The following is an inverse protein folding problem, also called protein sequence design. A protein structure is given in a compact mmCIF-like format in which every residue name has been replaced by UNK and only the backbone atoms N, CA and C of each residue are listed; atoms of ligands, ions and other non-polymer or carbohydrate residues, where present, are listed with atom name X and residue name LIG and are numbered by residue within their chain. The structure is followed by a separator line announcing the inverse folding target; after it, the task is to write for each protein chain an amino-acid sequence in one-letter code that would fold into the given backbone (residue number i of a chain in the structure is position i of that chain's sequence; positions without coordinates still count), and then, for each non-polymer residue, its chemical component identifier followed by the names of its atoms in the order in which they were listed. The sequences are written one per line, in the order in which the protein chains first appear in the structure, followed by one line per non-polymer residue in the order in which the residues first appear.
data_IF_044447635011
#
_entry.id   IF_044447635011
#
_cell.length_a   1.000
_cell.length_b   1.000
_cell.length_c   1.000
_cell.angle_alpha   90.00
_cell.angle_beta   90.00
_cell.angle_gamma   90.00
#
_symmetry.space_group_name_H-M   'P 1'
#
loop_
_entity.id
_entity.type
_entity.pdbx_description
1 polymer ?
#
# COMPACT_ATOMS: atom_id res chain seq x y z
N UNK A 1 -0.26 22.66 -69.02
CA UNK A 1 -0.63 21.49 -69.58
C UNK A 1 -1.92 20.88 -68.88
N UNK A 2 -3.02 20.78 -68.92
CA UNK A 2 -3.97 20.66 -67.85
C UNK A 2 -5.02 19.04 -68.67
N UNK A 3 -6.08 18.42 -67.99
CA UNK A 3 -6.95 17.95 -68.22
C UNK A 3 -6.40 16.32 -68.05
N UNK A 4 -6.80 15.30 -67.80
CA UNK A 4 -8.48 14.93 -67.09
C UNK A 4 -8.44 13.62 -66.75
N UNK A 5 -8.98 12.92 -65.55
CA UNK A 5 -9.87 12.57 -64.95
C UNK A 5 -9.64 10.82 -65.78
N UNK A 6 -10.04 9.51 -65.05
CA UNK A 6 -11.17 8.87 -65.36
C UNK A 6 -11.15 7.87 -63.57
N UNK A 7 -12.30 7.72 -63.23
CA UNK A 7 -12.63 7.13 -61.68
C UNK A 7 -12.76 5.46 -62.11
N UNK A 8 -12.31 4.85 -60.84
CA UNK A 8 -13.41 4.03 -59.91
C UNK A 8 -12.96 3.33 -59.14
N UNK A 9 -13.70 3.47 -57.71
CA UNK A 9 -13.36 2.35 -56.92
C UNK A 9 -14.11 2.43 -55.53
N UNK A 10 -15.15 2.47 -54.96
CA UNK A 10 -15.73 2.94 -54.15
C UNK A 10 -16.03 1.99 -52.98
N UNK A 11 -15.60 1.49 -51.61
CA UNK A 11 -16.17 0.22 -50.66
C UNK A 11 -16.39 0.93 -49.45
N UNK A 12 -17.46 1.16 -49.10
CA UNK A 12 -18.11 1.27 -47.93
C UNK A 12 -17.74 0.52 -46.34
N UNK A 13 -17.16 1.84 -45.29
CA UNK A 13 -17.02 0.90 -44.22
C UNK A 13 -18.08 1.00 -43.69
N UNK A 14 -18.92 -0.10 -42.90
CA UNK A 14 -20.11 -0.35 -42.44
C UNK A 14 -19.47 0.28 -40.83
N UNK A 15 -20.16 0.69 -40.79
CA UNK A 15 -20.41 1.01 -39.19
C UNK A 15 -21.08 0.33 -38.22
N UNK A 16 -20.60 -0.68 -37.57
CA UNK A 16 -21.10 -1.40 -36.70
C UNK A 16 -21.76 -0.80 -35.04
N UNK A 17 -23.04 -0.50 -34.79
CA UNK A 17 -23.63 -0.03 -33.66
C UNK A 17 -24.03 -1.63 -32.87
N UNK A 18 -23.06 -1.73 -31.71
CA UNK A 18 -23.45 -2.58 -30.54
C UNK A 18 -24.41 -1.96 -29.58
N UNK A 19 -25.84 -2.80 -29.72
CA UNK A 19 -26.79 -2.87 -29.58
C UNK A 19 -26.60 -3.64 -27.74
N UNK A 20 -26.92 -2.78 -26.88
CA UNK A 20 -26.90 -3.78 -25.28
C UNK A 20 -28.27 -4.72 -25.64
N UNK A 21 -28.12 -5.71 -24.87
CA UNK A 21 -29.06 -6.28 -23.96
C UNK A 21 -29.39 -7.07 -22.74
N UNK A 22 -29.39 -6.69 -21.75
CA UNK A 22 -30.27 -7.47 -21.25
C UNK A 22 -29.79 -7.65 -19.70
N UNK A 23 -30.35 -7.08 -19.11
CA UNK A 23 -30.64 -7.15 -17.21
C UNK A 23 -30.85 -8.86 -17.24
N UNK A 24 -30.32 -9.60 -16.72
CA UNK A 24 -30.11 -11.44 -16.37
C UNK A 24 -30.52 -10.46 -15.00
N UNK A 25 -31.66 -11.16 -14.35
CA UNK A 25 -31.52 -11.22 -13.02
C UNK A 25 -31.28 -13.18 -12.95
N UNK A 26 -29.96 -13.19 -11.33
CA UNK A 26 -29.97 -13.71 -10.96
C UNK A 26 -30.70 -14.56 -9.88
N UNK A 27 -30.86 -16.06 -9.74
CA UNK A 27 -32.02 -16.61 -9.01
C UNK A 27 -31.09 -16.74 -7.97
N UNK A 28 -31.61 -17.12 -6.56
CA UNK A 28 -30.71 -17.27 -5.51
C UNK A 28 -29.44 -18.77 -5.52
N UNK A 29 -29.61 -19.05 -4.62
CA UNK A 29 -28.67 -20.42 -4.58
C UNK A 29 -29.76 -21.40 -3.57
N UNK A 30 -29.40 -22.20 -3.97
CA UNK A 30 -30.35 -23.47 -3.15
C UNK A 30 -30.05 -23.55 -1.77
N UNK A 31 -31.27 -23.85 -0.75
CA UNK A 31 -31.14 -23.87 0.62
C UNK A 31 -30.58 -25.43 0.65
N UNK A 32 -29.17 -25.66 1.86
CA UNK A 32 -28.97 -26.64 2.43
C UNK A 32 -30.31 -27.55 2.72
N UNK A 33 -29.96 -29.07 2.58
CA UNK A 33 -30.74 -30.20 2.84
C UNK A 33 -30.19 -30.16 4.63
N UNK A 34 -31.32 -30.47 5.10
CA UNK A 34 -30.81 -31.36 6.60
C UNK A 34 -30.67 -33.08 6.51
N UNK A 35 -29.40 -32.94 7.22
CA UNK A 35 -29.06 -34.40 7.61
C UNK A 35 -29.90 -35.06 8.92
N UNK A 36 -30.06 -35.81 8.23
CA UNK A 36 -31.11 -36.49 9.69
C UNK A 36 -30.14 -36.98 10.89
N UNK A 37 -31.02 -36.61 11.86
CA UNK A 37 -30.67 -36.67 13.33
C UNK A 37 -31.75 -38.18 13.48
N UNK A 38 -30.35 -39.47 14.04
CA UNK A 38 -31.52 -39.90 14.89
C UNK A 38 -30.32 -40.54 16.21
N UNK A 39 -31.13 -41.03 17.05
CA UNK A 39 -30.16 -40.91 18.57
C UNK A 39 -29.89 -42.26 19.01
N UNK A 40 -28.93 -42.71 19.45
CA UNK A 40 -28.20 -43.73 20.78
C UNK A 40 -28.29 -43.09 22.20
N UNK A 41 -28.84 -43.85 23.02
CA UNK A 41 -28.84 -43.40 24.60
C UNK A 41 -27.42 -44.11 25.75
N UNK A 42 -26.96 -43.93 26.26
CA UNK A 42 -26.75 -43.99 27.87
C UNK A 42 -25.52 -45.11 28.01
N UNK A 43 -25.18 -45.15 29.34
CA UNK A 43 -25.75 -44.87 30.16
C UNK A 43 -24.40 -44.42 31.03
N UNK A 44 -24.65 -42.94 31.95
CA UNK A 44 -23.98 -42.57 33.21
C UNK A 44 -23.35 -43.70 34.16
N UNK A 45 -21.85 -43.62 34.89
CA UNK A 45 -21.49 -43.12 36.23
C UNK A 45 -20.35 -43.63 37.05
N UNK A 46 -19.24 -43.21 37.77
CA UNK A 46 -20.13 -42.39 38.59
C UNK A 46 -18.57 -41.22 38.98
N UNK A 47 -18.97 -40.18 39.68
CA UNK A 47 -17.77 -39.00 40.63
C UNK A 47 -17.51 -39.56 41.50
N UNK A 48 -16.24 -38.91 41.79
CA UNK A 48 -15.49 -39.07 43.00
C UNK A 48 -15.65 -37.60 43.53
N UNK A 49 -15.88 -37.13 44.73
CA UNK A 49 -15.63 -35.53 45.07
C UNK A 49 -14.47 -36.27 46.06
N UNK A 50 -13.55 -35.45 46.26
CA UNK A 50 -12.73 -34.92 47.69
C UNK A 50 -12.12 -33.32 47.45
N UNK A 51 -12.38 -32.75 48.63
CA UNK A 51 -12.21 -31.46 48.80
C UNK A 51 -10.81 -31.94 49.99
N UNK A 52 -10.37 -30.34 50.49
CA UNK A 52 -9.15 -30.06 51.41
C UNK A 52 -8.01 -29.90 50.94
N UNK A 53 -7.21 -29.08 51.45
CA UNK A 53 -7.28 -27.77 51.99
C UNK A 53 -5.60 -27.26 52.20
N UNK A 54 -5.32 -25.74 52.42
CA UNK A 54 -4.04 -25.38 53.39
C UNK A 54 -3.20 -24.34 52.48
N UNK A 55 -3.29 -23.41 52.83
CA UNK A 55 -3.03 -22.68 53.23
C UNK A 55 -1.56 -21.88 53.25
N UNK A 56 -1.33 -20.82 52.65
CA UNK A 56 -0.51 -19.66 52.86
C UNK A 56 1.36 -19.71 52.93
N UNK A 57 1.95 -18.71 51.93
CA UNK A 57 3.12 -17.94 52.26
C UNK A 57 4.03 -18.91 53.12
N UNK A 58 5.72 -18.98 52.05
CA UNK A 58 6.73 -18.14 52.64
C UNK A 58 7.01 -17.31 52.15
N UNK A 59 7.79 -16.02 52.19
CA UNK A 59 7.89 -15.11 51.92
C UNK A 59 9.55 -15.23 51.32
N UNK A 60 10.01 -13.95 50.61
CA UNK A 60 11.35 -13.62 50.34
C UNK A 60 12.07 -14.22 49.34
N UNK A 61 12.53 -14.30 48.50
CA UNK A 61 13.94 -13.74 47.92
C UNK A 61 13.93 -12.79 46.37
N UNK A 62 14.67 -11.78 47.13
CA UNK A 62 15.42 -11.19 46.26
C UNK A 62 14.73 -10.33 44.60
N UNK A 63 14.50 -8.69 44.63
CA UNK A 63 14.27 -8.05 43.08
C UNK A 63 15.58 -8.66 42.81
N UNK A 64 15.92 -9.26 41.89
CA UNK A 64 16.10 -9.16 39.83
C UNK A 64 15.50 -7.98 39.55
N UNK A 65 16.37 -6.97 39.10
CA UNK A 65 16.00 -6.20 37.92
C UNK A 65 15.94 -7.01 37.20
N UNK A 66 14.65 -6.82 36.39
CA UNK A 66 14.77 -7.58 35.07
C UNK A 66 16.09 -6.63 34.13
N UNK A 67 16.75 -6.10 34.22
CA UNK A 67 17.83 -5.33 32.86
C UNK A 67 16.97 -6.79 31.38
N UNK A 68 16.57 -6.13 31.09
CA UNK A 68 15.70 -6.20 29.63
C UNK A 68 17.54 -6.12 28.79
N UNK A 69 17.68 -7.47 28.19
CA UNK A 69 18.99 -7.54 27.33
C UNK A 69 18.36 -6.94 26.29
N UNK A 70 18.83 -5.66 25.67
CA UNK A 70 19.01 -5.41 24.65
C UNK A 70 19.72 -6.28 23.91
N UNK A 71 19.35 -6.87 23.36
CA UNK A 71 19.78 -7.84 21.83
C UNK A 71 20.04 -6.91 20.89
N UNK A 72 21.48 -6.30 21.19
CA UNK A 72 22.41 -5.94 20.34
C UNK A 72 22.95 -6.81 19.88
N UNK A 73 22.25 -6.65 18.36
CA UNK A 73 22.72 -7.46 17.11
C UNK A 73 24.42 -7.27 17.19
N UNK A 74 25.33 -8.65 18.04
CA UNK A 74 26.90 -8.57 18.22
C UNK A 74 27.36 -8.85 16.67
N UNK A 75 27.62 -7.76 16.00
CA UNK A 75 28.37 -7.65 14.98
C UNK A 75 29.46 -8.55 14.82
N UNK A 76 29.86 -9.84 13.99
CA UNK A 76 30.67 -10.66 13.51
C UNK A 76 32.09 -10.05 13.64
N UNK A 77 32.13 -8.54 13.61
CA UNK A 77 33.50 -7.80 13.39
C UNK A 77 34.64 -7.36 14.42
N UNK A 78 35.77 -7.95 14.59
CA UNK A 78 36.23 -7.72 15.67
C UNK A 78 36.68 -6.22 15.77
N UNK A 79 36.06 -5.83 17.19
CA UNK A 79 36.52 -4.21 17.15
C UNK A 79 37.85 -4.33 18.15
N UNK A 80 38.77 -3.12 18.53
CA UNK A 80 39.62 -3.02 18.92
C UNK A 80 38.90 -2.42 20.27
N UNK A 81 39.88 -3.12 21.41
CA UNK A 81 39.36 -2.66 22.74
C UNK A 81 38.81 -0.95 23.21
N UNK A 82 40.06 -0.29 22.17
CA UNK A 82 39.85 1.58 22.23
C UNK A 82 39.39 2.08 21.21
N UNK A 83 38.97 1.08 20.46
CA UNK A 83 37.33 1.74 19.05
C UNK A 83 36.48 1.62 20.05
N UNK A 84 36.34 -0.08 20.73
CA UNK A 84 34.57 -0.32 21.53
C UNK A 84 34.81 1.26 22.74
N UNK A 85 35.45 1.05 23.24
CA UNK A 85 35.63 2.66 24.69
C UNK A 85 35.09 3.43 23.86
N UNK A 86 35.80 4.12 22.57
CA UNK A 86 35.67 5.25 21.65
C UNK A 86 33.54 5.36 21.35
N UNK A 87 33.11 4.23 20.31
CA UNK A 87 31.95 3.97 20.61
C UNK A 87 31.12 3.73 21.81
N UNK A 88 31.32 2.98 22.83
CA UNK A 88 30.69 3.19 23.89
C UNK A 88 30.53 4.43 24.50
N UNK A 89 31.60 5.66 24.68
CA UNK A 89 31.49 6.68 25.16
C UNK A 89 30.78 8.28 24.08
N UNK A 90 30.59 7.34 22.87
CA UNK A 90 30.14 8.16 21.94
C UNK A 90 28.36 8.41 22.18
N UNK A 91 28.20 7.07 22.51
CA UNK A 91 26.20 7.00 22.34
C UNK A 91 26.01 8.25 23.81
N UNK A 92 26.68 9.29 24.33
CA UNK A 92 25.77 9.91 25.34
C UNK A 92 26.51 11.44 24.91
N UNK A 93 27.25 11.79 23.84
CA UNK A 93 27.81 12.73 23.29
C UNK A 93 26.78 13.30 22.29
N UNK A 94 26.27 14.72 22.17
CA UNK A 94 25.31 14.88 21.52
C UNK A 94 25.55 15.25 19.74
N UNK A 95 26.84 14.96 19.37
CA UNK A 95 27.74 15.33 18.36
C UNK A 95 27.56 13.85 17.34
N UNK A 96 27.00 12.61 18.19
CA UNK A 96 26.83 11.82 17.14
C UNK A 96 25.11 11.39 17.23
N UNK A 97 24.53 12.28 17.83
CA UNK A 97 22.76 12.24 17.09
C UNK A 97 22.81 12.76 15.83
N UNK A 98 22.25 12.08 15.26
CA UNK A 98 21.93 12.45 13.76
C UNK A 98 20.46 12.89 13.43
N UNK A 99 19.96 13.80 13.78
CA UNK A 99 18.75 14.78 13.86
C UNK A 99 17.57 13.78 12.99
N UNK A 100 17.54 13.43 11.47
CA UNK A 100 16.88 12.66 11.39
C UNK A 100 17.35 11.52 11.01
N UNK A 101 17.97 10.54 11.65
CA UNK A 101 18.48 9.08 11.78
C UNK A 101 17.39 8.46 11.74
N UNK A 102 16.40 8.42 12.13
CA UNK A 102 14.95 7.41 12.68
C UNK A 102 14.91 6.58 10.98
N UNK A 103 15.36 6.98 10.02
CA UNK A 103 15.23 6.14 8.22
C UNK A 103 16.82 6.30 7.93
N UNK A 104 17.72 6.53 8.45
CA UNK A 104 18.83 6.45 7.95
C UNK A 104 19.53 5.19 7.53
N UNK A 105 19.52 5.05 6.44
CA UNK A 105 20.32 3.78 5.34
C UNK A 105 19.33 3.08 5.23
N UNK A 106 17.63 3.51 5.26
CA UNK A 106 16.62 3.15 4.21
C UNK A 106 16.19 3.55 2.65
N UNK A 107 16.63 2.32 2.05
CA UNK A 107 16.77 3.09 0.34
C UNK A 107 15.09 2.76 0.21
N UNK A 108 14.20 4.03 -0.60
CA UNK A 108 12.87 3.78 -1.10
C UNK A 108 12.93 2.88 -2.32
N UNK A 109 12.48 1.95 -2.44
CA UNK A 109 12.06 0.75 -3.43
C UNK A 109 10.81 1.26 -3.98
N UNK A 110 10.45 1.10 -5.52
CA UNK A 110 9.12 1.11 -6.28
C UNK A 110 8.30 -0.03 -6.15
N UNK A 111 8.05 -0.06 -4.64
CA UNK A 111 6.89 -1.02 -4.69
C UNK A 111 5.93 -0.94 -3.80
N UNK A 112 4.44 -1.43 -3.55
CA UNK A 112 3.45 -1.06 -2.71
C UNK A 112 2.92 -1.95 -2.24
N UNK A 113 3.21 -1.99 -0.73
CA UNK A 113 2.33 -2.37 0.38
C UNK A 113 1.10 -2.91 0.32
N UNK A 114 0.79 -4.17 -0.67
CA UNK A 114 -0.83 -3.85 -0.82
C UNK A 114 -1.34 -4.68 0.83
N UNK A 115 -2.40 -4.15 0.98
CA UNK A 115 -3.10 -4.67 1.89
C UNK A 115 -2.38 -4.25 3.54
N UNK A 116 -1.39 -2.83 3.24
CA UNK A 116 -0.47 -2.68 4.25
C UNK A 116 -0.98 -2.92 5.86
N UNK A 117 -2.46 -2.68 6.24
CA UNK A 117 -3.02 -3.18 7.07
C UNK A 117 -3.31 -4.74 7.34
N UNK A 118 -2.68 -5.55 7.35
CA UNK A 118 -2.30 -6.79 7.50
C UNK A 118 -1.13 -6.73 7.91
N UNK A 119 -0.05 -5.86 7.58
CA UNK A 119 1.28 -6.09 8.07
C UNK A 119 1.39 -5.86 9.91
N UNK A 120 2.34 -6.52 10.20
CA UNK A 120 2.48 -6.44 12.12
C UNK A 120 2.14 -5.08 12.74
N UNK A 121 2.73 -4.27 11.96
CA UNK A 121 2.67 -2.53 12.42
C UNK A 121 2.60 -1.84 10.75
N UNK A 122 1.07 -1.56 10.94
CA UNK A 122 1.04 -0.90 9.56
C UNK A 122 2.15 0.33 9.37
N UNK A 123 2.09 0.59 8.24
CA UNK A 123 2.92 1.74 7.86
C UNK A 123 4.63 1.66 7.89
N UNK A 124 4.69 1.47 9.30
CA UNK A 124 6.18 1.12 10.03
C UNK A 124 6.78 -0.36 9.44
N UNK A 125 5.96 -1.19 9.18
CA UNK A 125 6.50 -2.58 8.75
C UNK A 125 7.27 -2.40 6.57
N UNK A 126 6.41 -1.45 6.28
CA UNK A 126 6.41 -1.27 4.85
C UNK A 126 7.60 0.01 4.70
N UNK A 127 7.98 0.97 5.59
CA UNK A 127 8.42 2.29 6.03
C UNK A 127 10.22 1.45 6.25
N UNK A 128 9.73 0.71 6.98
CA UNK A 128 11.16 -0.23 7.45
C UNK A 128 11.84 -0.83 6.17
N UNK A 129 11.45 -1.25 4.81
CA UNK A 129 11.98 -2.03 4.10
C UNK A 129 11.85 -1.53 2.70
N UNK A 130 11.49 -0.20 3.11
CA UNK A 130 11.79 1.19 1.91
C UNK A 130 10.35 1.16 0.72
N UNK A 131 9.40 0.99 1.15
CA UNK A 131 8.23 0.74 -0.03
C UNK A 131 7.80 2.43 -0.17
N UNK A 132 7.82 2.76 -1.11
CA UNK A 132 7.36 4.18 -1.47
C UNK A 132 5.66 4.15 -1.61
N UNK A 133 4.68 3.30 -1.00
CA UNK A 133 3.38 3.05 -1.43
C UNK A 133 2.65 2.34 -0.27
N UNK A 134 1.66 2.14 -0.05
CA UNK A 134 1.29 2.10 0.83
C UNK A 134 -0.37 1.73 0.72
N UNK A 135 -0.87 1.05 1.21
CA UNK A 135 -2.67 0.82 0.95
C UNK A 135 -3.37 0.73 2.56
N UNK A 136 -4.48 1.51 2.35
CA UNK A 136 -5.58 1.33 3.46
C UNK A 136 -6.65 1.03 3.06
N UNK A 137 -7.72 0.15 3.45
CA UNK A 137 -8.69 -0.46 3.17
C UNK A 137 -10.20 0.18 3.97
N UNK A 138 -10.27 1.61 4.10
CA UNK A 138 -11.62 2.59 4.69
C UNK A 138 -12.89 1.71 4.79
N UNK A 139 -13.45 1.52 5.66
CA UNK A 139 -14.84 1.66 5.86
C UNK A 139 -15.45 2.60 6.91
N UNK A 140 -16.34 3.38 6.58
CA UNK A 140 -16.90 4.32 7.02
C UNK A 140 -18.13 4.06 8.14
N UNK A 141 -18.35 4.14 9.54
CA UNK A 141 -19.41 4.00 10.29
C UNK A 141 -18.75 4.87 11.19
N UNK A 142 -20.59 5.58 11.63
CA UNK A 142 -20.90 6.21 12.64
C UNK A 142 -19.69 7.43 12.85
N UNK A 143 -19.38 8.16 11.47
CA UNK A 143 -18.48 9.04 11.32
C UNK A 143 -17.08 8.65 11.80
N UNK A 144 -16.25 7.59 11.83
CA UNK A 144 -15.00 7.03 12.22
C UNK A 144 -15.08 6.16 10.89
N UNK A 145 -13.53 6.26 10.26
CA UNK A 145 -12.71 5.69 9.47
C UNK A 145 -12.48 4.20 9.96
N UNK A 146 -13.02 3.40 9.89
CA UNK A 146 -12.32 1.75 10.40
C UNK A 146 -11.12 1.39 9.17
N UNK A 147 -9.92 0.38 9.81
CA UNK A 147 -9.66 -0.08 8.63
C UNK A 147 -9.22 -1.73 8.90
N UNK A 148 -9.69 -2.08 7.46
CA UNK A 148 -9.93 -3.67 7.69
C UNK A 148 -10.07 -4.17 6.33
N UNK A 149 -9.96 -5.73 5.99
CA UNK A 149 -9.99 -6.41 4.70
C UNK A 149 -11.62 -6.52 4.10
N UNK A 150 -12.06 -6.73 5.58
CA UNK A 150 -13.72 -7.23 5.78
C UNK A 150 -14.17 -6.74 6.63
N UNK A 151 -15.69 -6.99 6.92
CA UNK A 151 -16.23 -6.27 7.90
C UNK A 151 -15.66 -6.92 9.36
N UNK A 152 -15.27 -7.98 9.55
CA UNK A 152 -15.38 -8.78 11.00
C UNK A 152 -13.85 -8.81 11.16
N UNK A 153 -12.64 -8.27 10.30
CA UNK A 153 -11.83 -7.30 10.59
C UNK A 153 -11.53 -6.22 11.50
N UNK A 154 -12.67 -5.54 11.09
CA UNK A 154 -12.99 -4.23 11.73
C UNK A 154 -13.07 -3.79 13.62
N UNK A 155 -12.39 -3.30 13.99
CA UNK A 155 -12.38 -3.31 15.42
C UNK A 155 -12.14 -1.69 15.62
N UNK A 156 -12.76 -0.62 16.91
CA UNK A 156 -12.73 0.37 17.38
C UNK A 156 -11.26 0.90 17.51
N UNK A 157 -9.76 0.32 17.59
CA UNK A 157 -8.54 0.82 18.30
C UNK A 157 -8.09 0.89 16.20
N UNK A 158 -8.75 0.05 15.28
CA UNK A 158 -7.73 0.38 13.93
C UNK A 158 -8.64 1.15 13.00
N UNK A 159 -7.93 2.39 13.10
CA UNK A 159 -8.50 3.95 12.01
C UNK A 159 -7.48 4.38 11.38
N UNK A 160 -8.15 4.77 9.78
CA UNK A 160 -7.02 5.66 9.30
C UNK A 160 -6.67 5.97 10.09
N UNK A 161 -6.76 7.25 10.62
CA UNK A 161 -5.92 8.18 11.83
C UNK A 161 -4.84 6.99 12.73
N UNK A 162 -5.03 6.20 13.33
CA UNK A 162 -4.74 5.79 14.42
C UNK A 162 -3.24 4.73 13.58
N UNK A 163 -4.15 4.17 12.79
CA UNK A 163 -2.74 3.15 12.03
C UNK A 163 -1.89 4.14 10.92
N UNK A 164 -2.51 5.07 10.40
CA UNK A 164 -1.75 6.12 9.02
C UNK A 164 -1.57 7.50 9.00
N UNK A 165 -2.62 8.18 9.64
CA UNK A 165 -2.42 9.53 9.80
C UNK A 165 -1.27 9.63 10.77
N UNK A 166 -1.77 9.21 12.27
CA UNK A 166 -0.87 9.91 13.15
C UNK A 166 0.54 8.88 13.20
N UNK A 167 0.71 7.92 12.58
CA UNK A 167 2.01 7.47 12.47
C UNK A 167 3.13 7.91 11.57
N UNK A 168 2.55 8.08 10.44
CA UNK A 168 3.01 9.44 9.12
C UNK A 168 3.46 10.53 9.69
N UNK A 169 2.63 11.59 10.21
CA UNK A 169 2.84 12.53 10.78
C UNK A 169 3.91 12.91 11.68
N UNK A 170 4.46 11.50 12.26
CA UNK A 170 4.93 11.28 13.06
C UNK A 170 6.41 11.54 12.65
N UNK A 171 6.79 10.33 12.02
CA UNK A 171 7.84 10.44 10.96
C UNK A 171 8.44 11.73 10.35
N UNK A 172 7.20 12.42 9.79
CA UNK A 172 7.58 13.14 8.69
C UNK A 172 8.01 14.72 9.88
N UNK A 173 7.26 14.65 11.40
CA UNK A 173 7.66 15.66 11.96
C UNK A 173 9.58 15.35 12.70
N UNK A 174 9.87 13.57 12.77
CA UNK A 174 11.05 13.32 12.99
C UNK A 174 12.16 14.13 11.76
N UNK A 175 11.64 13.80 10.41
CA UNK A 175 12.90 14.06 9.40
C UNK A 175 12.30 15.36 9.28
N UNK A 176 11.49 16.31 9.24
CA UNK A 176 11.45 17.60 9.85
C UNK A 176 12.07 18.53 10.96
N UNK A 177 13.24 18.09 11.96
CA UNK A 177 13.28 18.90 13.03
C UNK A 177 13.53 20.55 12.83
N UNK A 178 13.41 21.05 13.72
CA UNK A 178 13.48 22.81 13.91
C UNK A 178 15.10 22.71 13.70
N UNK A 179 15.50 23.55 13.26
CA UNK A 179 17.39 23.64 13.03
C UNK A 179 17.41 25.23 12.59
N UNK A 180 18.71 25.39 13.02
CA UNK A 180 19.14 27.07 13.31
C UNK A 180 19.63 27.10 11.84
N UNK A 181 19.42 26.25 11.19
CA UNK A 181 20.75 26.06 9.80
C UNK A 181 19.78 26.29 8.64
N UNK A 182 18.22 26.42 8.64
CA UNK A 182 17.45 26.22 7.42
C UNK A 182 16.66 27.47 8.01
N UNK A 183 16.51 28.22 7.09
CA UNK A 183 15.07 29.73 6.99
C UNK A 183 13.99 28.70 7.06
N UNK A 184 12.93 28.62 8.04
CA UNK A 184 11.39 28.33 7.88
C UNK A 184 11.63 26.84 7.88
N UNK A 185 10.57 26.29 7.67
CA UNK A 185 10.34 24.59 8.14
C UNK A 185 10.97 23.72 6.39
N UNK A 186 11.40 22.95 6.93
CA UNK A 186 11.91 22.11 6.13
C UNK A 186 10.61 20.72 5.53
N UNK A 187 10.67 20.27 4.41
CA UNK A 187 9.63 19.48 3.42
C UNK A 187 10.10 18.06 3.44
N UNK A 188 11.47 17.61 3.93
CA UNK A 188 11.72 16.12 3.85
C UNK A 188 10.17 15.38 3.96
N UNK A 189 10.80 14.16 2.93
CA UNK A 189 9.88 13.06 2.79
C UNK A 189 10.00 12.01 4.02
N UNK A 190 9.68 10.92 4.34
CA UNK A 190 9.62 9.84 5.08
C UNK A 190 11.00 8.90 4.92
N UNK A 191 11.65 9.35 3.94
CA UNK A 191 13.21 8.65 3.63
C UNK A 191 13.94 9.29 3.79
N UNK A 192 14.99 9.53 4.56
CA UNK A 192 15.96 10.84 5.17
C UNK A 192 17.00 9.90 3.70
N UNK A 193 17.47 9.06 3.22
CA UNK A 193 18.23 8.77 2.04
C UNK A 193 17.91 9.11 0.47
N UNK A 194 16.87 10.18 0.42
CA UNK A 194 15.80 9.94 -0.51
C UNK A 194 14.74 11.28 -0.20
N UNK A 195 14.96 12.49 0.23
CA UNK A 195 13.99 13.63 1.05
C UNK A 195 12.66 13.60 0.29
N UNK A 196 13.48 13.91 -0.90
CA UNK A 196 12.21 14.42 -2.33
C UNK A 196 10.89 13.03 -2.93
N UNK A 197 11.56 11.84 -2.15
CA UNK A 197 10.61 10.90 -2.06
C UNK A 197 9.24 11.22 -1.77
N UNK A 198 8.51 11.22 -2.49
CA UNK A 198 6.87 10.94 -1.76
C UNK A 198 6.40 9.69 -1.14
N UNK A 199 5.21 9.56 -0.43
CA UNK A 199 5.13 7.97 0.30
C UNK A 199 3.22 8.59 -0.29
N UNK A 200 3.28 7.54 -1.29
CA UNK A 200 1.95 7.19 -2.03
C UNK A 200 0.93 6.57 -1.32
N UNK A 201 0.00 7.18 -0.48
CA UNK A 201 -1.36 6.55 0.89
C UNK A 201 -2.43 6.58 -0.25
N UNK A 202 -2.54 5.25 -0.63
CA UNK A 202 -4.11 4.27 -1.14
C UNK A 202 -4.93 4.17 -0.32
N UNK A 203 -6.20 5.23 -0.40
CA UNK A 203 -7.28 4.70 0.49
C UNK A 203 -7.96 4.20 -0.18
N UNK A 204 -8.34 3.06 -0.63
CA UNK A 204 -9.14 1.79 -1.19
C UNK A 204 -10.66 2.20 0.10
N UNK A 205 -11.44 3.15 -0.61
CA UNK A 205 -12.81 2.87 0.03
C UNK A 205 -13.94 1.77 -0.10
N UNK A 206 -14.42 1.01 0.93
CA UNK A 206 -15.07 -0.02 1.06
C UNK A 206 -16.84 -0.06 1.03
N UNK A 207 -17.36 2.00 1.60
CA UNK A 207 -18.44 1.82 2.30
C UNK A 207 -18.80 2.51 1.09
N UNK A 208 -19.86 3.34 0.80
CA UNK A 208 -20.26 4.14 0.12
C UNK A 208 -19.77 5.15 -0.49
N UNK A 209 -19.61 5.19 -1.86
CA UNK A 209 -18.27 6.14 -1.74
C UNK A 209 -18.55 7.73 -2.13
N UNK A 210 -19.90 8.24 -2.22
CA UNK A 210 -20.12 9.58 -2.09
C UNK A 210 -20.42 10.07 -0.46
N UNK A 211 -20.44 9.62 0.06
CA UNK A 211 -20.72 9.64 1.41
C UNK A 211 -19.15 9.22 2.37
N UNK A 212 -18.10 8.10 2.21
CA UNK A 212 -17.00 7.86 2.50
C UNK A 212 -15.99 9.25 2.54
N UNK A 213 -15.80 9.15 0.78
CA UNK A 213 -14.59 10.19 0.50
C UNK A 213 -14.60 11.74 1.15
N UNK A 214 -15.63 12.18 1.19
CA UNK A 214 -15.39 13.51 2.26
C UNK A 214 -15.07 12.92 3.35
N UNK A 215 -15.58 12.25 4.00
CA UNK A 215 -15.20 11.72 5.72
C UNK A 215 -13.13 11.27 5.29
N UNK A 216 -12.81 10.51 4.10
CA UNK A 216 -11.52 10.73 4.44
C UNK A 216 -10.62 12.02 4.30
N UNK A 217 -11.25 12.67 3.45
CA UNK A 217 -10.88 14.31 2.91
C UNK A 217 -10.81 15.05 4.00
N UNK A 218 -11.50 14.79 5.06
CA UNK A 218 -11.76 15.54 6.34
C UNK A 218 -10.55 14.91 7.12
N UNK A 219 -10.26 13.37 7.54
CA UNK A 219 -9.36 13.24 8.15
C UNK A 219 -7.93 13.47 7.53
N UNK A 220 -7.57 13.79 6.45
CA UNK A 220 -6.47 14.44 5.97
C UNK A 220 -6.06 15.50 6.38
N UNK A 221 -7.04 16.28 7.62
CA UNK A 221 -6.48 17.86 8.04
C UNK A 221 -5.11 17.94 8.79
N UNK A 222 -4.80 16.86 9.73
CA UNK A 222 -3.56 16.70 10.44
C UNK A 222 -2.19 16.85 9.14
N UNK A 223 -1.98 16.40 8.38
CA UNK A 223 -1.08 16.63 6.99
C UNK A 223 -1.28 17.69 6.43
N UNK A 224 -2.62 17.95 6.14
CA UNK A 224 -2.96 19.30 5.27
C UNK A 224 -2.26 20.69 6.28
N UNK A 225 -2.12 20.44 7.34
CA UNK A 225 -1.87 22.00 8.63
C UNK A 225 -0.88 22.06 8.59
N UNK A 226 -0.05 20.47 8.45
CA UNK A 226 1.42 20.23 8.59
C UNK A 226 2.31 20.60 7.22
N UNK A 227 1.40 20.84 6.35
CA UNK A 227 1.70 21.29 4.81
C UNK A 227 2.28 20.30 4.15
N UNK A 228 1.92 18.74 4.22
CA UNK A 228 2.89 17.59 4.44
C UNK A 228 2.33 16.78 2.81
N UNK A 229 0.75 17.44 2.37
CA UNK A 229 0.13 16.43 1.24
C UNK A 229 0.66 17.43 -0.37
N UNK A 230 0.93 16.70 -1.10
CA UNK A 230 0.63 16.83 -2.42
C UNK A 230 -0.20 18.02 -2.59
N UNK A 231 -0.54 18.81 -3.60
CA UNK A 231 -1.47 19.75 -3.68
C UNK A 231 -1.69 19.77 -5.43
N UNK A 232 -3.04 20.07 -5.95
CA UNK A 232 -3.54 20.43 -7.06
C UNK A 232 -4.25 22.23 -7.06
N UNK A 233 -3.60 22.90 -7.31
CA UNK A 233 -4.24 24.47 -6.90
C UNK A 233 -5.42 24.85 -8.43
N UNK A 234 -6.22 23.72 -9.48
CA UNK A 234 -6.49 24.30 -10.82
C UNK A 234 -5.82 24.10 -11.75
N UNK A 235 -4.65 24.23 -11.39
CA UNK A 235 -3.16 24.57 -12.60
C UNK A 235 -2.24 23.37 -12.84
N UNK A 236 -1.57 23.56 -11.56
CA UNK A 236 -0.51 23.02 -11.07
C UNK A 236 -0.55 21.88 -10.10
N UNK A 237 0.24 21.13 -10.15
CA UNK A 237 0.75 19.89 -9.10
C UNK A 237 1.93 20.56 -8.34
N UNK A 238 1.81 20.68 -6.85
CA UNK A 238 2.45 20.56 -6.32
C UNK A 238 3.47 19.32 -5.50
N UNK A 239 4.11 19.50 -5.24
CA UNK A 239 4.42 18.03 -4.65
C UNK A 239 5.02 18.10 -3.39
N UNK A 240 4.10 17.07 -2.21
CA UNK A 240 4.63 17.17 -1.23
C UNK A 240 4.91 15.35 -0.36
N UNK A 241 5.58 15.42 0.97
CA UNK A 241 6.07 14.52 1.00
C UNK A 241 4.88 13.13 0.77
N UNK A 242 3.38 13.56 1.15
CA UNK A 242 2.63 12.49 1.03
C UNK A 242 1.59 13.05 -0.04
N UNK A 243 1.53 11.77 -0.88
CA UNK A 243 0.32 12.36 -1.88
C UNK A 243 -0.57 10.98 -2.02
N UNK A 244 -1.84 11.41 -1.71
CA UNK A 244 -3.26 10.67 -1.34
C UNK A 244 -3.93 10.44 -2.57
N UNK A 245 -4.12 8.99 -2.81
CA UNK A 245 -4.71 8.33 -3.70
C UNK A 245 -5.83 7.56 -3.40
N UNK A 246 -7.01 8.23 -4.02
CA UNK A 246 -8.55 7.64 -3.36
C UNK A 246 -8.79 6.48 -4.49
N UNK A 247 -9.09 5.11 -3.89
CA UNK A 247 -9.64 3.67 -4.87
C UNK A 247 -10.75 3.18 -4.30
N UNK A 248 -10.65 2.32 -4.65
CA UNK A 248 -12.20 1.41 -4.57
C UNK A 248 -13.41 2.45 -5.23
N UNK A 249 -14.28 2.70 -4.11
CA UNK A 249 -15.56 2.95 -4.40
C UNK A 249 -15.69 4.93 -4.55
N UNK A 250 -14.09 5.14 -4.49
CA UNK A 250 -13.81 6.79 -4.83
C UNK A 250 -14.17 7.24 -6.30
N UNK A 251 -15.70 8.64 -5.60
CA UNK A 251 -16.47 8.43 -6.93
C UNK A 251 -14.86 9.94 -7.49
N UNK A 252 -14.92 9.22 -8.91
CA UNK A 252 -14.34 10.40 -10.08
C UNK A 252 -14.75 11.92 -9.84
N UNK A 253 -16.21 12.12 -9.50
CA UNK A 253 -17.09 13.17 -10.04
C UNK A 253 -16.43 13.95 -8.92
N UNK A 254 -16.23 13.37 -7.60
CA UNK A 254 -15.59 14.12 -6.44
C UNK A 254 -14.25 14.50 -6.52
N UNK A 255 -13.28 13.93 -7.59
CA UNK A 255 -12.10 14.14 -7.87
C UNK A 255 -11.71 15.28 -8.59
N UNK A 256 -12.27 15.02 -10.05
CA UNK A 256 -12.18 15.44 -11.34
C UNK A 256 -13.33 16.71 -11.10
N UNK A 257 -12.21 18.15 -11.40
CA UNK A 257 -12.90 19.60 -12.29
C UNK A 257 -12.88 19.90 -10.15
N UNK A 258 -12.48 19.41 -9.02
CA UNK A 258 -12.34 20.13 -7.82
C UNK A 258 -11.34 20.86 -7.89
N UNK A 259 -11.00 22.12 -7.48
CA UNK A 259 -9.79 22.93 -7.23
C UNK A 259 -9.76 23.58 -6.14
N UNK A 260 -8.99 24.16 -5.32
CA UNK A 260 -8.19 23.33 -4.97
C UNK A 260 -8.02 22.14 -4.12
N UNK A 261 -7.58 21.31 -4.16
CA UNK A 261 -7.55 19.80 -3.85
C UNK A 261 -6.04 19.31 -3.58
N UNK A 262 -5.80 18.11 -2.21
CA UNK A 262 -4.88 17.56 -2.19
C UNK A 262 -4.65 16.08 -2.23
N UNK A 263 -5.63 15.71 -2.79
CA UNK A 263 -5.98 14.44 -3.18
C UNK A 263 -6.33 14.27 -4.86
N UNK A 264 -5.87 12.73 -4.56
CA UNK A 264 -5.55 12.69 -6.17
C UNK A 264 -6.91 10.97 -6.43
N UNK A 265 -6.99 10.36 -7.66
CA UNK A 265 -7.48 8.92 -7.86
C UNK A 265 -6.87 8.05 -8.58
N UNK A 266 -6.83 7.00 -8.79
CA UNK A 266 -6.41 5.75 -9.21
C UNK A 266 -7.19 5.36 -10.10
N UNK A 267 -6.87 5.42 -11.25
CA UNK A 267 -7.26 5.44 -12.71
C UNK A 267 -7.23 4.16 -13.29
N UNK A 268 -8.19 3.40 -13.64
CA UNK A 268 -8.51 1.95 -14.32
C UNK A 268 -8.02 2.02 -15.64
N UNK A 269 -6.94 0.86 -15.87
CA UNK A 269 -6.55 0.47 -17.58
C UNK A 269 -7.22 -0.52 -17.77
N UNK A 270 -7.44 0.16 -19.56
CA UNK A 270 -6.99 0.98 -20.12
C UNK A 270 -7.02 2.60 -19.69
N UNK A 271 -6.64 3.24 -19.81
CA UNK A 271 -6.75 4.42 -19.08
C UNK A 271 -7.34 5.71 -20.39
N UNK A 272 -8.32 5.73 -19.82
CA UNK A 272 -9.24 6.75 -20.79
C UNK A 272 -8.48 8.25 -21.39
N UNK A 273 -8.93 8.92 -22.37
CA UNK A 273 -8.27 9.54 -23.04
C UNK A 273 -8.71 11.38 -22.08
N UNK A 274 -9.12 11.27 -21.42
CA UNK A 274 -10.24 12.38 -20.45
C UNK A 274 -9.55 12.66 -19.49
N UNK A 275 -9.02 11.50 -18.89
CA UNK A 275 -8.20 11.67 -17.58
C UNK A 275 -6.73 12.12 -17.76
N UNK A 276 -6.68 13.34 -17.13
CA UNK A 276 -5.43 14.00 -16.98
C UNK A 276 -4.56 13.46 -16.00
N UNK A 277 -3.38 13.56 -15.58
CA UNK A 277 -2.23 13.24 -14.62
C UNK A 277 -2.35 13.99 -13.68
N UNK A 278 -2.94 15.21 -13.99
CA UNK A 278 -2.92 15.92 -12.65
C UNK A 278 -4.21 15.10 -11.53
N UNK A 279 -5.44 14.84 -12.84
CA UNK A 279 -6.45 14.03 -11.54
C UNK A 279 -5.76 12.74 -10.93
N UNK A 280 -4.99 12.39 -12.00
CA UNK A 280 -4.85 10.61 -11.44
C UNK A 280 -3.43 10.54 -12.10
N UNK A 281 -2.34 10.37 -10.82
CA UNK A 281 -0.97 10.13 -10.96
C UNK A 281 -0.73 8.81 -11.51
N UNK A 282 -1.39 7.75 -10.93
CA UNK A 282 -1.21 6.60 -11.17
C UNK A 282 -2.76 6.10 -11.81
N UNK A 283 -2.10 5.08 -12.55
CA UNK A 283 -3.55 3.85 -13.26
C UNK A 283 -2.90 2.57 -12.36
N UNK A 284 -4.02 1.66 -12.37
CA UNK A 284 -3.95 0.54 -11.65
C UNK A 284 -4.95 -0.60 -12.58
N UNK A 285 -4.77 -1.67 -12.40
CA UNK A 285 -5.44 -2.79 -13.44
C UNK A 285 -5.72 -4.22 -12.62
N UNK A 286 -6.28 -5.22 -12.35
CA UNK A 286 -6.17 -6.51 -11.76
C UNK A 286 -4.86 -7.16 -13.16
N UNK A 287 -3.42 -7.75 -12.84
CA UNK A 287 -2.63 -8.32 -13.10
C UNK A 287 -3.52 -9.63 -13.92
N UNK A 288 -4.38 -10.48 -13.34
CA UNK A 288 -4.85 -11.26 -13.43
C UNK A 288 -5.89 -11.21 -14.84
N UNK A 289 -6.91 -9.64 -14.52
CA UNK A 289 -7.86 -9.50 -15.72
C UNK A 289 -7.08 -9.65 -17.18
N UNK A 290 -5.51 -8.85 -16.99
CA UNK A 290 -4.90 -8.27 -18.45
C UNK A 290 -3.94 -9.96 -18.70
N UNK A 291 -3.40 -10.35 -17.84
CA UNK A 291 -2.41 -11.52 -17.86
C UNK A 291 -3.15 -12.89 -17.39
N UNK A 292 -4.30 -13.25 -17.85
CA UNK A 292 -5.28 -14.08 -17.19
C UNK A 292 -4.21 -15.82 -17.45
N UNK A 293 -3.74 -16.62 -16.37
CA UNK A 293 -3.52 -18.08 -16.12
C UNK A 293 -2.01 -18.24 -16.58
N UNK A 294 -1.00 -16.82 -16.12
CA UNK A 294 0.62 -16.86 -16.19
C UNK A 294 0.92 -18.07 -14.67
N UNK A 295 1.54 -18.95 -15.50
CA UNK A 295 2.48 -19.60 -14.22
C UNK A 295 3.69 -20.65 -14.83
N UNK A 296 4.39 -20.62 -14.26
CA UNK A 296 5.75 -21.28 -14.56
C UNK A 296 6.92 -20.16 -14.06
N UNK A 297 8.12 -20.38 -14.18
CA UNK A 297 9.05 -19.37 -13.65
C UNK A 297 9.62 -18.80 -15.15
N UNK A 298 9.11 -18.43 -15.94
CA UNK A 298 9.50 -18.03 -17.26
C UNK A 298 9.23 -16.76 -17.44
N UNK A 299 7.64 -16.17 -16.56
CA UNK A 299 7.46 -14.94 -16.69
C UNK A 299 6.23 -14.73 -17.55
N UNK A 300 5.90 -13.75 -18.30
CA UNK A 300 5.32 -13.39 -19.52
C UNK A 300 5.92 -13.95 -20.41
N UNK A 301 5.16 -14.61 -21.47
CA UNK A 301 5.57 -14.79 -22.91
C UNK A 301 5.47 -13.17 -23.97
N UNK A 302 5.79 -13.61 -24.74
CA UNK A 302 6.17 -12.85 -25.65
C UNK A 302 4.61 -11.61 -26.38
N UNK A 303 4.12 -12.37 -26.62
CA UNK A 303 2.38 -11.61 -26.21
C UNK A 303 2.41 -10.65 -25.49
N UNK A 304 2.30 -11.23 -24.67
CA UNK A 304 2.14 -10.99 -23.19
C UNK A 304 3.22 -9.86 -22.68
N UNK A 305 4.02 -9.81 -23.06
CA UNK A 305 5.51 -8.52 -22.94
C UNK A 305 5.01 -7.59 -24.11
N UNK A 306 4.77 -7.92 -25.17
CA UNK A 306 4.06 -6.63 -26.23
C UNK A 306 2.85 -6.09 -25.54
N UNK A 307 1.60 -7.09 -25.15
CA UNK A 307 0.71 -6.19 -24.33
C UNK A 307 1.15 -5.36 -23.40
N UNK A 308 1.81 -5.89 -22.22
CA UNK A 308 2.71 -4.85 -20.74
C UNK A 308 3.50 -3.63 -21.83
N UNK A 309 4.00 -3.63 -22.60
CA UNK A 309 5.01 -2.73 -23.36
C UNK A 309 4.05 -1.79 -23.78
N UNK A 310 3.10 -1.80 -23.96
CA UNK A 310 2.06 -1.23 -24.77
C UNK A 310 1.28 -0.61 -23.62
N UNK A 311 1.04 -1.09 -22.83
CA UNK A 311 0.31 -0.01 -21.29
C UNK A 311 1.35 0.82 -20.51
N UNK A 312 2.24 0.18 -20.19
CA UNK A 312 3.60 1.08 -20.34
C UNK A 312 3.59 2.31 -20.83
N UNK A 313 3.71 2.43 -22.67
CA UNK A 313 4.11 3.74 -23.14
C UNK A 313 2.80 4.39 -22.97
N UNK A 314 1.50 3.98 -23.02
CA UNK A 314 0.30 4.80 -22.67
C UNK A 314 0.65 5.57 -21.73
N UNK A 315 0.78 4.57 -20.81
CA UNK A 315 0.82 5.49 -19.20
C UNK A 315 2.07 6.54 -19.19
N UNK A 316 3.10 6.07 -19.94
CA UNK A 316 4.24 7.11 -19.99
C UNK A 316 4.13 8.57 -20.82
N UNK A 317 3.03 7.88 -21.80
CA UNK A 317 2.66 9.22 -22.71
C UNK A 317 1.52 10.17 -21.58
N UNK A 318 0.54 9.63 -20.96
CA UNK A 318 -0.39 10.26 -19.85
C UNK A 318 0.52 11.15 -19.04
N UNK A 319 1.88 10.74 -18.80
CA UNK A 319 2.40 10.84 -17.53
C UNK A 319 1.65 10.70 -16.22
N UNK A 320 1.55 9.23 -16.34
CA UNK A 320 1.03 8.70 -15.07
C UNK A 320 1.90 7.10 -14.83
N UNK A 321 2.26 7.29 -13.29
CA UNK A 321 2.70 5.52 -13.11
C UNK A 321 1.58 4.36 -13.20
N UNK A 322 2.84 3.38 -13.46
CA UNK A 322 1.65 1.94 -13.58
C UNK A 322 1.83 1.07 -12.54
N UNK A 323 0.71 0.56 -12.25
CA UNK A 323 0.95 -0.85 -11.14
C UNK A 323 -0.51 -1.71 -11.66
N UNK A 324 0.20 -2.75 -11.09
CA UNK A 324 -0.70 -4.20 -11.26
C UNK A 324 -0.53 -4.60 -10.12
N UNK A 325 -2.14 -5.06 -9.71
CA UNK A 325 -2.86 -5.51 -8.20
C UNK A 325 -3.01 -6.76 -8.81
N UNK A 326 -3.67 -7.96 -8.04
CA UNK A 326 -3.94 -9.23 -8.42
C UNK A 326 -2.82 -10.05 -8.78
N UNK A 327 -1.65 -9.77 -8.70
CA UNK A 327 -0.09 -10.86 -9.22
C UNK A 327 -0.32 -11.77 -8.40
N UNK A 328 -0.12 -13.06 -9.13
CA UNK A 328 0.16 -14.26 -8.69
C UNK A 328 1.32 -14.41 -7.09
N UNK A 329 0.64 -14.76 -6.00
CA UNK A 329 1.07 -14.91 -5.01
C UNK A 329 2.46 -15.83 -4.56
N UNK A 330 1.36 -17.23 -5.14
CA UNK A 330 2.27 -18.43 -5.18
C UNK A 330 2.22 -19.32 -6.63
N UNK A 331 3.00 -19.89 -6.89
CA UNK A 331 4.43 -20.18 -6.34
C UNK A 331 5.22 -19.24 -6.07
N UNK A 332 6.32 -19.40 -5.43
CA UNK A 332 7.32 -18.01 -5.35
C UNK A 332 7.98 -18.02 -6.59
N UNK A 333 8.31 -19.06 -7.19
CA UNK A 333 9.18 -18.93 -8.39
C UNK A 333 8.24 -18.34 -9.30
N UNK A 334 6.98 -18.61 -9.70
CA UNK A 334 5.84 -17.44 -10.45
C UNK A 334 6.08 -16.28 -10.41
N UNK A 335 5.69 -16.06 -8.82
CA UNK A 335 5.61 -14.36 -8.52
C UNK A 335 6.75 -13.92 -8.67
N UNK A 336 8.54 -14.07 -7.93
CA UNK A 336 9.29 -13.42 -8.67
C UNK A 336 9.22 -13.18 -10.28
N UNK A 337 8.98 -14.20 -11.12
CA UNK A 337 8.82 -14.22 -12.39
C UNK A 337 8.31 -13.14 -12.99
N UNK A 338 6.79 -12.93 -12.82
CA UNK A 338 6.32 -11.78 -12.84
C UNK A 338 6.85 -10.42 -12.07
N UNK A 339 7.19 -10.24 -11.07
CA UNK A 339 7.96 -9.23 -10.52
C UNK A 339 9.11 -8.79 -11.33
N UNK A 340 9.86 -9.60 -11.87
CA UNK A 340 10.92 -9.43 -12.94
C UNK A 340 10.34 -8.51 -14.25
N UNK A 341 9.57 -9.61 -14.65
CA UNK A 341 8.97 -8.76 -15.98
C UNK A 341 8.50 -7.73 -16.14
N UNK A 342 7.46 -7.28 -15.08
CA UNK A 342 6.65 -5.97 -14.20
C UNK A 342 8.06 -5.14 -14.49
N UNK A 343 9.02 -5.32 -13.82
CA UNK A 343 10.36 -4.08 -13.27
C UNK A 343 10.69 -4.56 -14.63
N UNK A 344 11.27 -5.10 -15.54
CA UNK A 344 11.97 -4.63 -16.70
C UNK A 344 11.30 -4.29 -17.74
N UNK A 345 10.34 -4.42 -17.90
CA UNK A 345 9.14 -3.48 -18.53
C UNK A 345 9.40 -2.05 -18.36
N UNK A 346 9.57 -1.60 -16.85
CA UNK A 346 9.10 -0.15 -16.80
C UNK A 346 7.70 0.27 -16.01
N UNK A 347 7.28 -1.06 -15.21
CA UNK A 347 5.75 -0.82 -14.71
C UNK A 347 6.92 -0.13 -13.20
N UNK A 348 6.34 1.28 -12.83
CA UNK A 348 6.83 2.56 -11.70
C UNK A 348 6.23 1.72 -10.44
N UNK A 349 5.30 1.17 -10.14
CA UNK A 349 4.82 0.39 -8.78
C UNK A 349 4.66 -1.06 -8.48
N UNK A 350 5.54 -1.83 -8.13
CA UNK A 350 5.59 -3.47 -7.95
C UNK A 350 3.88 -3.34 -7.10
N UNK A 351 3.34 -4.24 -6.92
CA UNK A 351 2.29 -4.09 -5.98
C UNK A 351 2.82 -5.52 -5.30
N UNK A 352 2.82 -5.22 -3.86
CA UNK A 352 3.72 -6.75 -3.34
C UNK A 352 3.06 -6.93 -1.77
N UNK A 353 2.69 -8.54 -1.64
CA UNK A 353 2.40 -8.79 -0.87
C UNK A 353 2.49 -9.75 0.21
N UNK A 354 4.41 -9.81 -0.05
CA UNK A 354 5.66 -10.28 0.62
C UNK A 354 6.60 -9.12 0.62
N UNK A 355 6.42 -8.48 2.05
CA UNK A 355 8.01 -7.33 1.84
C UNK A 355 8.98 -7.30 1.86
N UNK A 356 9.35 -8.78 2.40
CA UNK A 356 10.80 -8.89 2.76
C UNK A 356 11.12 -9.33 1.62
N UNK A 357 10.65 -10.27 0.87
CA UNK A 357 11.64 -10.99 -0.35
C UNK A 357 11.10 -10.06 -1.40
N UNK A 358 10.33 -9.11 -1.48
CA UNK A 358 10.48 -8.12 -2.04
C UNK A 358 11.78 -7.20 -1.88
N UNK A 359 11.65 -7.02 -0.73
CA UNK A 359 12.76 -6.04 -0.24
C UNK A 359 14.00 -6.78 -1.05
N UNK A 360 14.63 -8.02 -0.70
CA UNK A 360 15.88 -8.61 -0.77
C UNK A 360 15.78 -9.41 -2.42
N UNK A 361 14.64 -9.52 -2.83
CA UNK A 361 14.67 -9.79 -4.41
C UNK A 361 15.73 -9.62 -5.31
N UNK A 362 16.12 -8.31 -5.59
CA UNK A 362 16.72 -7.33 -6.42
C UNK A 362 18.49 -7.50 -6.32
N UNK A 363 19.20 -8.27 -5.69
CA UNK A 363 20.16 -8.67 -5.18
C UNK A 363 20.71 -9.59 -5.97
N UNK A 364 20.03 -10.85 -6.50
CA UNK A 364 20.03 -11.93 -7.03
C UNK A 364 19.20 -12.05 -7.88
N UNK A 365 20.10 -11.95 -9.75
CA UNK A 365 19.34 -12.43 -10.56
C UNK A 365 18.47 -13.53 -10.42
N UNK A 366 16.70 -13.09 -10.39
CA UNK A 366 15.49 -13.76 -10.36
C UNK A 366 15.49 -15.02 -9.45
#
# INVERSE_FOLDING_TARGET
MALRDITSGCSQLSVVLFQTPGIIKESPPPKPTPHPSGPADLPLLPRFVLIYCGVMLFSQIAAALVAVPAVLAQSDVPVSPELQKIISDAASDPKYDYPTSLTRGIVPKGFHSHNDYWREVPFYSALKVGAISIEADVWLYNGTLHVGHDKSSLTNARTLDSLYIQPILSVLKQQNPNSTFVDGATRNGVYDTVPGQTLYLFVDIKTDGATTFPAVVKALQPLRDAGYLTTFDGLTVTQGPITVIGTGNTPLTQVQGVAPRDFFWDAPIPISAVIPSTVSPIASTSFNVFFPGVRGNEGLNDAQKVLLAAQVAVAKVKGMKLRFWDQPGWPVGTRNAIWRSLWDAGVDILNVDDLEAAADFWESRG
#
